data_IF_475753650577
#
_entry.id   IF_475753650577
#
_cell.length_a   1.000
_cell.length_b   1.000
_cell.length_c   1.000
_cell.angle_alpha   90.00
_cell.angle_beta   90.00
_cell.angle_gamma   90.00
#
_symmetry.space_group_name_H-M   'P 1'
#
loop_
_entity.id
_entity.type
_entity.pdbx_description
1 polymer ?
#
# COMPACT_ATOMS: atom_id res chain seq x y z
N UNK A 1 -1.13 12.02 3.37
CA UNK A 1 0.39 12.69 3.41
C UNK A 1 1.60 12.98 4.78
N UNK A 2 0.54 13.30 5.28
CA UNK A 2 1.43 13.33 7.10
C UNK A 2 2.08 12.88 7.94
N UNK A 3 1.30 11.94 8.38
CA UNK A 3 1.81 10.67 9.09
C UNK A 3 2.78 9.73 8.28
N UNK A 4 2.86 9.82 7.33
CA UNK A 4 4.62 8.74 6.70
C UNK A 4 5.63 9.67 6.77
N UNK A 5 5.77 10.71 6.21
CA UNK A 5 6.63 12.33 6.80
C UNK A 5 7.10 11.78 8.04
N UNK A 6 6.31 12.40 9.09
CA UNK A 6 6.80 11.98 10.61
C UNK A 6 7.18 10.61 10.66
N UNK A 7 6.59 9.47 10.32
CA UNK A 7 7.15 8.05 10.66
C UNK A 7 8.97 8.39 9.81
N UNK A 8 9.20 9.67 9.39
CA UNK A 8 10.18 9.20 8.69
C UNK A 8 10.64 8.57 7.07
N UNK A 9 9.95 8.59 6.35
CA UNK A 9 9.29 8.59 4.65
C UNK A 9 10.25 10.07 3.96
N UNK A 10 11.22 9.56 3.69
CA UNK A 10 12.15 10.53 2.66
C UNK A 10 11.81 10.36 1.42
N UNK A 11 10.91 9.77 0.88
CA UNK A 11 10.16 9.79 -0.13
C UNK A 11 8.84 9.01 -0.32
N UNK A 12 8.48 9.56 -1.33
CA UNK A 12 6.77 8.71 -1.75
C UNK A 12 6.67 6.95 -1.56
N UNK A 13 6.38 6.76 -0.25
CA UNK A 13 6.07 5.19 0.12
C UNK A 13 4.99 4.61 -0.79
N UNK A 14 4.06 5.44 -1.30
CA UNK A 14 3.16 4.87 -2.25
C UNK A 14 3.00 6.21 -3.48
N UNK A 15 3.07 4.87 -4.49
CA UNK A 15 2.95 5.57 -5.86
C UNK A 15 1.15 5.87 -6.17
N UNK A 16 0.73 7.48 -6.65
CA UNK A 16 -0.91 7.68 -7.14
C UNK A 16 -1.08 6.18 -8.26
N UNK A 17 -0.96 5.30 -8.23
CA UNK A 17 -1.34 4.60 -8.90
C UNK A 17 -1.81 3.31 -7.62
N UNK A 18 -0.90 3.32 -7.00
CA UNK A 18 -0.75 2.21 -5.90
C UNK A 18 -1.98 2.80 -5.07
N UNK A 19 -1.99 4.22 -4.97
CA UNK A 19 -3.36 4.92 -3.47
C UNK A 19 -4.64 4.47 -4.31
N UNK A 20 -5.04 5.04 -6.01
CA UNK A 20 -6.01 4.42 -6.37
C UNK A 20 -6.22 2.82 -6.68
N UNK A 21 -5.31 1.98 -6.54
CA UNK A 21 -5.91 0.29 -6.18
C UNK A 21 -5.89 0.21 -5.05
N UNK A 22 -5.52 0.85 -4.11
CA UNK A 22 -6.01 0.79 -2.69
C UNK A 22 -7.25 0.91 -2.21
N UNK A 23 -7.77 2.35 -3.12
CA UNK A 23 -8.94 2.42 -3.21
C UNK A 23 -10.08 2.12 -3.64
N UNK A 24 -9.57 1.28 -4.48
CA UNK A 24 -10.68 0.94 -5.52
C UNK A 24 -10.29 -0.74 -4.89
N UNK A 25 -9.91 -1.19 -3.98
CA UNK A 25 -9.93 -2.80 -3.74
C UNK A 25 -10.47 -2.60 -2.31
N UNK A 26 -10.12 -1.67 -1.34
CA UNK A 26 -10.92 -1.21 -0.14
C UNK A 26 -12.33 -1.15 -0.36
N UNK A 27 -12.77 -0.75 -1.46
CA UNK A 27 -14.39 0.17 -1.43
C UNK A 27 -14.42 1.37 -0.48
N UNK A 28 -13.18 1.89 0.05
CA UNK A 28 -13.54 2.80 1.26
C UNK A 28 -13.69 2.30 2.69
N UNK A 29 -13.46 1.40 2.87
CA UNK A 29 -13.54 1.00 4.47
C UNK A 29 -11.86 0.72 4.85
N UNK A 30 -11.99 2.14 5.90
CA UNK A 30 -10.78 2.40 6.37
C UNK A 30 -9.98 1.29 7.17
N UNK A 31 -10.62 0.03 7.68
CA UNK A 31 -10.45 -0.93 8.01
C UNK A 31 -9.61 -2.08 6.96
N UNK A 32 -9.93 -2.16 5.74
CA UNK A 32 -9.66 -2.57 4.35
C UNK A 32 -8.49 -2.00 3.92
N UNK A 33 -8.45 -0.55 3.62
CA UNK A 33 -7.42 0.43 3.44
C UNK A 33 -6.54 0.19 4.21
N UNK A 34 -6.46 -0.03 5.84
CA UNK A 34 -4.90 0.04 6.85
C UNK A 34 -4.48 -1.66 6.47
N UNK A 35 -5.19 -2.66 6.77
CA UNK A 35 -4.90 -3.89 6.48
C UNK A 35 -4.21 -4.31 5.00
N UNK A 36 -5.15 -3.69 4.34
CA UNK A 36 -4.03 -3.68 2.48
C UNK A 36 -2.76 -2.74 2.76
N UNK A 37 -2.74 -1.68 3.07
CA UNK A 37 -1.40 -0.67 3.06
C UNK A 37 -0.38 -1.45 3.92
N UNK A 38 -0.74 -2.22 5.66
CA UNK A 38 0.44 -2.97 5.59
C UNK A 38 0.84 -4.11 5.10
N UNK A 39 0.15 -4.52 4.38
CA UNK A 39 0.52 -5.78 3.81
C UNK A 39 1.64 -5.46 2.80
N UNK A 40 0.95 -4.55 1.97
CA UNK A 40 1.83 -3.86 0.74
C UNK A 40 2.90 -3.41 1.47
N UNK A 41 3.32 -2.63 2.35
CA UNK A 41 4.25 -2.17 2.84
C UNK A 41 5.37 -3.50 3.47
N UNK A 42 4.76 -4.71 3.87
CA UNK A 42 5.36 -5.96 3.99
C UNK A 42 5.58 -6.28 2.95
N UNK A 43 5.42 -6.68 1.93
CA UNK A 43 5.57 -7.16 0.70
C UNK A 43 6.26 -6.40 -0.47
N UNK A 44 6.58 -4.77 -0.60
CA UNK A 44 7.10 -4.06 -0.43
C UNK A 44 8.88 -4.44 -0.40
N UNK A 45 8.64 -4.16 1.32
CA UNK A 45 9.93 -5.23 2.26
C UNK A 45 10.65 -6.31 1.49
N UNK A 46 9.82 -7.13 1.69
CA UNK A 46 10.03 -8.44 0.95
C UNK A 46 10.67 -8.54 -0.40
N UNK A 47 10.49 -7.63 -1.32
CA UNK A 47 10.83 -7.20 -2.76
C UNK A 47 11.94 -6.07 -2.94
N UNK A 48 12.43 -5.88 -1.32
CA UNK A 48 13.06 -5.02 -1.36
C UNK A 48 12.83 -3.71 -2.59
N UNK A 49 11.69 -3.00 -2.72
CA UNK A 49 11.32 -2.02 -3.60
C UNK A 49 11.16 -1.03 -2.38
N UNK A 50 11.77 0.53 -3.37
CA UNK A 50 11.81 1.49 -2.64
C UNK A 50 10.64 1.95 -2.61
N UNK A 51 9.46 2.10 -3.33
CA UNK A 51 8.17 2.76 -3.41
C UNK A 51 6.97 1.39 -3.78
N UNK A 52 5.95 1.51 -3.17
CA UNK A 52 4.98 0.57 -3.48
C UNK A 52 4.46 1.09 -4.51
N UNK A 53 3.88 -0.09 -5.52
CA UNK A 53 3.33 0.28 -7.33
C UNK A 53 2.10 -0.36 -7.39
N UNK A 54 1.32 -0.31 -7.91
CA UNK A 54 -0.14 -1.11 -8.06
C UNK A 54 -0.18 -2.58 -8.22
N UNK A 55 1.31 -3.23 -8.68
CA UNK A 55 1.82 -4.42 -8.40
C UNK A 55 1.57 -5.22 -7.27
N UNK A 56 2.08 -4.75 -6.24
CA UNK A 56 2.15 -4.54 -5.23
C UNK A 56 1.20 -4.85 -4.54
N UNK A 57 0.13 -3.89 -4.80
CA UNK A 57 -1.52 -3.86 -4.05
C UNK A 57 -2.40 -5.09 -4.49
N UNK A 58 -2.08 -5.17 -5.86
CA UNK A 58 -2.80 -6.22 -6.25
C UNK A 58 -1.80 -7.62 -5.74
N UNK A 59 -0.80 -8.01 -5.80
CA UNK A 59 -0.41 -9.06 -4.90
C UNK A 59 -0.90 -9.20 -3.75
N UNK A 60 -0.91 -8.26 -2.93
CA UNK A 60 -1.13 -7.84 -1.45
C UNK A 60 -3.00 -8.22 -1.46
N UNK A 61 -3.76 -7.59 -2.44
CA UNK A 61 -5.19 -7.97 -2.90
C UNK A 61 -5.34 -9.71 -3.00
N UNK A 62 -4.98 -9.79 -3.27
CA UNK A 62 -5.23 -11.50 -3.74
C UNK A 62 -4.44 -12.24 -2.72
N UNK A 63 -3.39 -12.12 -1.90
CA UNK A 63 -3.27 -12.97 -0.44
C UNK A 63 -4.77 -12.65 0.18
N UNK A 64 -5.35 -11.24 0.25
CA UNK A 64 -6.31 -11.18 1.43
C UNK A 64 -7.30 -12.17 1.19
N UNK A 65 -7.27 -12.18 -0.17
CA UNK A 65 -8.78 -12.58 -0.79
C UNK A 65 -9.80 -11.70 -1.46
N UNK A 66 -9.70 -10.36 -2.01
CA UNK A 66 -10.28 -9.75 -2.51
C UNK A 66 -10.38 -9.72 -3.57
#
# INVERSE_FOLDING_TARGET
KHRMKQAGAKHPIFTPSALEAIALQSRGWPRVINTLATTCLLYGYQLKKDAIDEEVVRMAAEEMGY
#
